data_IF_309037961389
#
_entry.id   IF_309037961389
#
_cell.length_a   1.000
_cell.length_b   1.000
_cell.length_c   1.000
_cell.angle_alpha   90.00
_cell.angle_beta   90.00
_cell.angle_gamma   90.00
#
_symmetry.space_group_name_H-M   'P 1'
#
loop_
_entity.id
_entity.type
_entity.pdbx_description
1 polymer ?
#
# COMPACT_ATOMS: atom_id res chain seq x y z
N UNK A 1 45.28 43.09 3.52
CA UNK A 1 44.33 42.33 2.82
C UNK A 1 44.80 40.89 2.76
N UNK A 2 43.46 40.33 3.38
CA UNK A 2 43.51 38.61 3.39
C UNK A 2 41.68 38.61 3.80
N UNK A 3 41.82 38.23 2.48
CA UNK A 3 40.02 37.67 2.68
C UNK A 3 40.06 36.12 2.90
N UNK A 4 39.61 36.18 4.00
CA UNK A 4 38.33 35.01 4.74
C UNK A 4 37.31 34.76 3.63
N UNK A 5 37.38 33.18 2.82
CA UNK A 5 36.61 32.24 2.21
C UNK A 5 35.31 32.02 3.22
N UNK A 6 33.86 32.33 3.91
CA UNK A 6 33.50 32.17 4.10
C UNK A 6 32.71 31.17 3.01
N UNK A 7 32.61 29.16 3.52
CA UNK A 7 31.70 28.23 2.96
C UNK A 7 30.60 28.90 2.84
N UNK A 8 29.98 28.59 1.96
CA UNK A 8 28.40 28.73 1.25
C UNK A 8 27.56 27.44 1.72
N UNK A 9 26.96 27.35 2.99
CA UNK A 9 26.07 26.46 3.06
C UNK A 9 24.80 26.11 2.01
N UNK A 10 25.62 24.63 1.49
CA UNK A 10 24.55 24.19 0.85
C UNK A 10 23.26 24.18 1.14
N UNK A 11 21.93 24.27 0.50
CA UNK A 11 20.37 24.92 1.03
C UNK A 11 20.45 23.10 0.82
N UNK A 12 19.60 22.84 2.48
CA UNK A 12 19.23 21.54 3.03
C UNK A 12 18.18 20.86 1.66
N UNK A 13 18.12 20.10 1.07
CA UNK A 13 17.71 18.77 0.43
C UNK A 13 15.99 18.61 0.95
N UNK A 14 15.57 19.68 0.87
CA UNK A 14 14.21 19.98 1.67
C UNK A 14 12.81 19.39 0.18
N UNK A 15 12.31 18.22 0.88
CA UNK A 15 11.35 17.39 -0.01
C UNK A 15 11.68 16.73 -1.21
N UNK A 16 11.83 15.79 -1.50
CA UNK A 16 11.46 14.76 -2.29
C UNK A 16 10.16 14.40 -2.00
N UNK A 17 9.12 15.51 -2.78
CA UNK A 17 7.99 14.99 -3.27
C UNK A 17 8.39 14.30 -4.80
N UNK A 18 7.42 12.69 -4.72
CA UNK A 18 7.44 12.26 -5.42
C UNK A 18 7.01 12.60 -7.07
N UNK A 19 7.76 13.33 -7.91
CA UNK A 19 7.32 13.86 -8.70
C UNK A 19 5.68 13.67 -9.34
N UNK A 20 4.77 14.42 -9.27
CA UNK A 20 3.78 14.50 -8.98
C UNK A 20 2.49 13.72 -10.44
N UNK A 21 2.18 12.65 -10.18
CA UNK A 21 0.98 11.91 -10.80
C UNK A 21 0.03 12.99 -10.89
N UNK A 22 0.09 14.13 -11.35
CA UNK A 22 -1.42 15.17 -11.72
C UNK A 22 -2.01 14.71 -12.81
N UNK A 23 -3.35 13.06 -12.18
CA UNK A 23 -4.27 12.62 -12.85
C UNK A 23 -5.32 13.89 -12.51
N UNK A 24 -5.82 13.72 -13.67
CA UNK A 24 -7.28 14.88 -13.80
C UNK A 24 -8.68 14.01 -13.39
N UNK A 25 -9.41 14.54 -13.19
CA UNK A 25 -10.22 14.00 -12.67
C UNK A 25 -11.24 13.43 -13.33
N UNK A 26 -11.31 13.55 -14.58
CA UNK A 26 -11.54 12.86 -15.53
C UNK A 26 -10.66 11.21 -16.02
N UNK A 27 -9.53 11.34 -15.75
CA UNK A 27 -8.86 10.04 -16.03
C UNK A 27 -8.85 9.27 -14.86
N UNK A 28 -9.00 9.89 -13.70
CA UNK A 28 -9.16 8.99 -12.15
C UNK A 28 -10.69 8.77 -12.44
N UNK A 29 -11.48 8.87 -12.78
CA UNK A 29 -12.89 8.42 -12.99
C UNK A 29 -13.01 7.24 -14.59
N UNK A 30 -12.16 7.28 -15.49
CA UNK A 30 -12.28 6.65 -16.50
C UNK A 30 -11.50 5.32 -16.09
N UNK A 31 -10.56 5.51 -15.25
CA UNK A 31 -9.78 4.23 -14.58
C UNK A 31 -10.64 3.34 -13.28
N UNK A 32 -12.13 3.84 -12.86
CA UNK A 32 -12.43 3.79 -11.91
C UNK A 32 -12.35 3.74 -11.15
N UNK A 33 -11.16 4.48 -10.64
CA UNK A 33 -10.86 4.86 -9.44
C UNK A 33 -11.72 6.29 -8.97
N UNK A 34 -11.34 6.44 -7.34
CA UNK A 34 -12.33 7.83 -6.98
C UNK A 34 -10.57 8.32 -6.51
N UNK A 35 -10.96 9.83 -5.94
CA UNK A 35 -9.64 10.46 -5.32
C UNK A 35 -9.50 10.03 -3.97
N UNK A 36 -9.90 9.71 -3.05
CA UNK A 36 -10.20 8.50 -2.04
C UNK A 36 -9.39 7.49 -2.14
N UNK A 37 -8.50 6.55 -3.28
CA UNK A 37 -8.60 6.06 -3.39
C UNK A 37 -7.00 5.98 -3.67
N UNK A 38 -6.20 7.11 -4.06
CA UNK A 38 -5.11 8.20 -4.25
C UNK A 38 -4.48 8.69 -3.13
N UNK A 39 -5.54 9.33 -2.42
CA UNK A 39 -4.97 9.87 -1.05
C UNK A 39 -5.03 8.60 0.10
N UNK A 40 -5.78 7.74 0.16
CA UNK A 40 -5.30 6.70 0.87
C UNK A 40 -3.87 5.84 0.24
N UNK A 41 -3.92 5.89 -1.00
CA UNK A 41 -2.02 5.40 -1.20
C UNK A 41 -1.29 6.47 -0.76
N UNK A 42 -1.38 7.73 -0.91
CA UNK A 42 -0.84 9.06 -0.73
C UNK A 42 -0.08 9.02 0.70
N UNK A 43 -1.43 9.30 1.63
CA UNK A 43 -0.71 9.00 2.65
C UNK A 43 -0.27 8.28 3.70
N UNK A 44 -0.78 6.63 2.80
CA UNK A 44 0.10 5.56 3.62
C UNK A 44 1.42 5.37 3.06
N UNK A 45 1.75 6.25 1.85
CA UNK A 45 3.37 6.19 1.24
C UNK A 45 4.18 7.49 2.50
N UNK A 46 3.57 8.49 2.91
CA UNK A 46 3.64 9.43 3.79
C UNK A 46 4.42 8.82 5.17
N UNK A 47 2.86 8.10 5.61
CA UNK A 47 3.42 7.07 6.66
C UNK A 47 4.43 6.47 7.10
N UNK A 48 4.93 5.67 5.86
CA UNK A 48 6.14 4.89 5.66
C UNK A 48 7.13 5.64 5.53
N UNK A 49 7.46 6.58 4.72
CA UNK A 49 8.24 7.48 4.65
C UNK A 49 8.59 8.14 5.92
N UNK A 50 7.85 8.37 6.91
CA UNK A 50 7.54 8.93 7.97
C UNK A 50 8.33 8.20 9.13
N UNK A 51 7.94 6.80 9.05
CA UNK A 51 8.33 5.78 9.79
C UNK A 51 9.87 5.50 9.34
N UNK A 52 10.34 6.13 8.43
CA UNK A 52 11.62 5.22 7.74
C UNK A 52 12.52 6.07 8.24
N UNK A 53 12.06 8.06 8.65
CA UNK A 53 12.93 8.50 9.21
C UNK A 53 12.65 8.79 10.67
N UNK A 54 12.35 7.80 11.03
CA UNK A 54 12.15 7.54 12.54
C UNK A 54 10.91 8.24 13.17
N UNK A 55 10.18 9.03 12.47
CA UNK A 55 9.24 10.46 12.99
C UNK A 55 7.58 9.28 12.99
N UNK A 56 8.24 8.76 14.06
CA UNK A 56 6.79 7.82 14.77
C UNK A 56 5.28 8.51 14.67
N UNK A 57 5.51 9.90 15.36
CA UNK A 57 4.38 10.97 15.58
C UNK A 57 3.95 10.95 14.29
N UNK A 58 4.61 11.30 13.04
CA UNK A 58 4.20 11.41 11.69
C UNK A 58 3.71 10.59 11.39
N UNK A 59 3.90 9.10 11.45
CA UNK A 59 3.71 7.68 10.89
C UNK A 59 2.27 7.44 11.83
N UNK A 60 1.89 7.54 13.06
CA UNK A 60 0.74 7.50 13.62
C UNK A 60 -0.15 8.41 13.21
N UNK A 61 -0.05 10.00 12.54
CA UNK A 61 -1.01 10.56 12.40
C UNK A 61 -1.66 10.45 10.80
N UNK A 62 -0.23 9.88 9.75
CA UNK A 62 -1.37 9.92 8.31
C UNK A 62 -1.75 8.28 8.36
N UNK A 63 -0.88 7.29 8.99
CA UNK A 63 -1.96 6.13 8.98
C UNK A 63 -3.45 6.43 9.75
N UNK A 64 -3.61 7.24 10.71
CA UNK A 64 -4.89 7.31 11.09
C UNK A 64 -5.66 8.01 10.21
N UNK A 65 -5.45 8.79 8.88
CA UNK A 65 -6.18 9.59 8.22
C UNK A 65 -5.98 8.76 7.32
N UNK A 66 -5.24 7.47 7.06
CA UNK A 66 -5.69 6.36 6.07
C UNK A 66 -6.53 5.36 6.34
N UNK A 67 -6.46 5.10 7.82
CA UNK A 67 -7.80 4.26 7.71
C UNK A 67 -8.83 4.83 7.86
N UNK A 68 -8.88 6.30 8.30
CA UNK A 68 -10.21 6.91 8.21
C UNK A 68 -10.79 7.07 6.85
N UNK A 69 -9.81 7.34 5.93
CA UNK A 69 -10.27 7.17 4.51
C UNK A 69 -10.57 6.10 4.02
N UNK A 70 -9.99 4.57 3.97
CA UNK A 70 -10.49 3.65 4.24
C UNK A 70 -11.90 3.11 4.66
N UNK A 71 -12.26 3.42 5.97
CA UNK A 71 -13.62 3.34 6.31
C UNK A 71 -14.23 4.18 5.92
N UNK A 72 -14.40 5.46 5.96
CA UNK A 72 -15.43 5.97 5.01
C UNK A 72 -15.57 6.07 3.35
N UNK A 73 -14.73 5.33 2.62
CA UNK A 73 -14.65 5.01 1.20
C UNK A 73 -14.94 3.50 0.50
N UNK A 74 -13.74 3.14 1.61
CA UNK A 74 -13.95 1.60 0.88
C UNK A 74 -14.47 0.08 1.60
N UNK A 75 -15.41 -0.89 0.99
CA UNK A 75 -16.36 -1.99 1.17
C UNK A 75 -15.46 -2.28 2.42
N UNK A 76 -16.10 -2.84 3.35
CA UNK A 76 -15.43 -3.55 4.41
C UNK A 76 -14.75 -4.75 4.45
N UNK A 77 -14.95 -5.12 3.44
CA UNK A 77 -13.67 -6.67 2.33
C UNK A 77 -12.54 -5.96 1.64
N UNK A 78 -12.60 -4.89 1.65
CA UNK A 78 -11.21 -4.25 0.53
C UNK A 78 -10.38 -4.37 1.43
N UNK A 79 -9.07 -5.09 0.84
CA UNK A 79 -8.11 -4.98 1.29
C UNK A 79 -7.11 -4.21 2.21
N UNK A 80 -7.58 -2.71 1.34
CA UNK A 80 -6.94 -1.35 1.98
C UNK A 80 -7.27 -0.64 3.37
N UNK A 81 -8.57 -1.39 3.56
CA UNK A 81 -8.89 -1.17 4.81
C UNK A 81 -8.53 -2.24 5.70
N UNK A 82 -7.94 -3.69 5.63
CA UNK A 82 -7.55 -4.59 5.88
C UNK A 82 -5.98 -3.76 6.70
N UNK A 83 -4.86 -3.43 5.67
CA UNK A 83 -3.87 -2.80 5.41
C UNK A 83 -3.83 -1.33 6.29
N UNK A 84 -4.38 -0.71 6.11
CA UNK A 84 -4.83 0.38 7.50
C UNK A 84 -5.21 0.08 8.74
N UNK A 85 -6.16 -0.91 9.10
CA UNK A 85 -5.90 -1.53 10.05
C UNK A 85 -4.95 -1.95 11.22
N UNK A 86 -4.02 -2.60 10.17
CA UNK A 86 -2.80 -3.03 10.72
C UNK A 86 -1.69 -2.30 10.83
N UNK A 87 -1.36 -1.43 9.59
CA UNK A 87 -0.38 -0.38 9.94
C UNK A 87 -0.85 0.48 11.21
N UNK A 88 -1.96 1.14 11.27
CA UNK A 88 -2.51 1.72 12.67
C UNK A 88 -2.41 1.35 13.51
N UNK A 89 -2.09 -0.12 13.86
CA UNK A 89 -2.16 -0.99 15.14
C UNK A 89 -0.78 -0.83 15.28
N UNK A 90 0.80 -1.23 14.52
CA UNK A 90 1.98 -1.15 14.42
C UNK A 90 2.31 0.62 14.92
N UNK A 91 1.82 1.58 14.33
CA UNK A 91 2.12 2.91 14.76
C UNK A 91 1.70 3.30 15.98
N UNK A 92 0.52 2.46 16.48
CA UNK A 92 0.07 2.83 18.03
C UNK A 92 1.42 2.06 18.87
N UNK A 93 1.76 0.89 18.58
CA UNK A 93 2.67 0.35 19.67
C UNK A 93 4.03 0.91 19.07
N UNK A 94 4.44 1.42 18.34
CA UNK A 94 6.04 1.63 18.07
C UNK A 94 6.12 3.43 19.07
N UNK A 95 4.36 3.45 18.56
CA UNK A 95 4.14 5.45 19.63
C UNK A 95 4.19 4.86 21.08
N UNK A 96 4.70 3.61 21.80
CA UNK A 96 4.09 3.10 22.97
C UNK A 96 2.76 2.97 23.73
N UNK A 97 1.72 3.07 23.01
CA UNK A 97 -0.04 3.12 22.62
C UNK A 97 -0.41 1.52 22.40
N UNK A 98 0.32 0.41 22.85
CA UNK A 98 0.41 -0.80 22.19
C UNK A 98 -0.80 -1.00 22.69
N UNK A 99 -1.97 -0.30 23.43
CA UNK A 99 -3.47 -1.41 23.64
C UNK A 99 -3.89 -2.04 22.77
N UNK A 100 -3.76 -1.36 21.51
CA UNK A 100 -4.50 -1.88 20.30
C UNK A 100 -4.02 -2.55 19.17
N UNK A 101 -2.99 -3.06 19.21
CA UNK A 101 -1.93 -3.98 18.15
C UNK A 101 -3.17 -4.77 17.92
N UNK A 102 -3.09 -5.91 18.90
CA UNK A 102 -3.78 -7.58 18.63
C UNK A 102 -5.17 -7.04 18.09
N UNK A 103 -6.03 -6.11 18.21
CA UNK A 103 -7.23 -6.46 18.05
C UNK A 103 -7.46 -5.70 16.46
N UNK A 104 -6.92 -4.43 16.13
CA UNK A 104 -6.16 -4.15 14.57
C UNK A 104 -5.72 -5.26 13.90
N UNK A 105 -4.85 -6.15 14.08
CA UNK A 105 -4.36 -6.77 13.26
C UNK A 105 -5.00 -8.00 13.27
N UNK A 106 -5.78 -8.21 14.34
CA UNK A 106 -6.70 -9.24 13.80
C UNK A 106 -7.98 -8.98 13.39
N UNK A 107 -8.48 -7.54 12.94
CA UNK A 107 -9.49 -7.28 11.82
C UNK A 107 -8.86 -7.08 10.85
N UNK A 108 -7.65 -6.22 10.67
CA UNK A 108 -7.01 -6.91 9.70
C UNK A 108 -7.12 -7.63 8.45
N UNK A 109 -6.67 -8.62 9.01
CA UNK A 109 -6.47 -10.30 8.99
C UNK A 109 -8.07 -10.82 8.72
N UNK A 110 -8.90 -10.59 9.33
CA UNK A 110 -10.70 -11.02 9.02
C UNK A 110 -10.65 -10.48 7.88
N UNK A 111 -10.26 -8.89 7.34
CA UNK A 111 -10.53 -8.29 6.11
C UNK A 111 -9.97 -8.72 5.17
N UNK A 112 -8.81 -8.82 5.11
CA UNK A 112 -8.08 -9.98 4.13
C UNK A 112 -8.63 -11.29 3.88
N UNK A 113 -8.78 -12.12 5.09
CA UNK A 113 -9.81 -13.38 4.47
C UNK A 113 -10.86 -12.64 3.85
N UNK A 114 -11.39 -11.88 3.98
CA UNK A 114 -12.81 -11.66 3.36
C UNK A 114 -12.84 -11.02 2.17
N UNK A 115 -11.69 -11.22 1.74
CA UNK A 115 -11.55 -10.16 0.15
C UNK A 115 -11.63 -11.11 -1.09
N UNK A 116 -12.27 -11.95 -0.95
CA UNK A 116 -11.62 -13.43 -2.26
C UNK A 116 -13.12 -12.59 -2.98
N UNK A 117 -14.31 -11.74 -2.53
CA UNK A 117 -15.62 -11.50 -3.45
C UNK A 117 -15.03 -10.05 -4.10
N UNK A 118 -14.06 -9.01 -3.45
CA UNK A 118 -13.50 -7.89 -3.96
C UNK A 118 -12.41 -8.37 -5.12
N UNK A 119 -11.74 -9.32 -4.72
CA UNK A 119 -10.87 -9.66 -5.60
C UNK A 119 -11.62 -9.95 -7.10
N UNK A 120 -12.64 -10.71 -6.79
CA UNK A 120 -12.95 -11.42 -7.99
C UNK A 120 -13.74 -10.48 -8.98
N UNK A 121 -14.50 -8.82 -8.79
CA UNK A 121 -14.45 -7.66 -9.48
C UNK A 121 -13.13 -7.41 -9.95
N UNK A 122 -12.40 -7.24 -9.83
CA UNK A 122 -10.96 -6.59 -10.28
C UNK A 122 -11.11 -6.93 -11.81
N UNK A 123 -10.88 -5.94 -12.71
CA UNK A 123 -10.63 -6.13 -14.00
C UNK A 123 -9.08 -6.50 -14.31
N UNK A 124 -8.41 -7.10 -15.17
CA UNK A 124 -7.14 -7.53 -15.48
C UNK A 124 -6.58 -6.44 -16.50
N UNK A 125 -5.56 -5.98 -16.19
CA UNK A 125 -5.16 -4.72 -17.12
C UNK A 125 -4.77 -5.72 -18.63
N UNK A 126 -5.21 -4.47 -19.23
CA UNK A 126 -5.10 -4.35 -21.14
C UNK A 126 -3.85 -4.17 -20.85
N UNK A 127 -2.92 -5.05 -20.98
CA UNK A 127 -1.35 -4.66 -21.44
C UNK A 127 -1.38 -4.02 -22.91
N UNK A 128 -0.94 -3.34 -23.41
CA UNK A 128 -0.28 -2.81 -24.18
C UNK A 128 0.49 -3.18 -25.29
N UNK A 129 0.78 -3.95 -25.74
CA UNK A 129 1.78 -4.81 -26.56
C UNK A 129 1.61 -4.18 -27.67
N UNK A 130 3.15 -4.06 -28.56
CA UNK A 130 3.78 -3.41 -29.81
C UNK A 130 3.70 -4.41 -30.95
N UNK A 131 2.82 -5.16 -30.92
CA UNK A 131 1.80 -5.67 -32.27
C UNK A 131 1.02 -6.13 -32.58
N UNK A 132 0.14 -6.12 -33.55
CA UNK A 132 -1.26 -6.85 -33.85
C UNK A 132 -1.34 -8.28 -33.56
N UNK A 133 0.03 -9.10 -33.59
CA UNK A 133 0.08 -10.31 -33.87
C UNK A 133 -0.26 -10.58 -32.23
N UNK A 134 0.67 -9.98 -31.07
CA UNK A 134 -0.26 -10.23 -29.48
C UNK A 134 -1.77 -9.96 -29.08
N UNK A 135 -1.90 -8.85 -30.04
CA UNK A 135 -3.28 -8.47 -29.29
C UNK A 135 -4.31 -9.95 -30.03
N UNK A 136 -4.61 -10.37 -31.16
CA UNK A 136 -4.55 -11.52 -32.26
C UNK A 136 -4.34 -12.51 -30.47
N UNK A 137 -3.79 -12.80 -30.44
CA UNK A 137 -3.30 -13.95 -29.63
C UNK A 137 -4.03 -13.82 -27.88
N UNK A 138 -3.86 -13.10 -27.29
CA UNK A 138 -4.32 -11.98 -26.35
C UNK A 138 -6.36 -11.90 -26.64
N UNK A 139 -6.56 -12.24 -27.66
CA UNK A 139 -7.93 -12.33 -27.75
C UNK A 139 -8.07 -13.50 -27.86
N UNK A 140 -7.30 -13.92 -28.57
CA UNK A 140 -7.61 -15.78 -28.70
C UNK A 140 -7.63 -16.77 -27.30
N UNK A 141 -7.05 -15.79 -26.07
CA UNK A 141 -6.60 -16.79 -25.16
C UNK A 141 -6.42 -15.72 -24.05
N UNK A 142 -7.86 -15.09 -24.37
CA UNK A 142 -8.14 -14.01 -23.30
C UNK A 142 -8.64 -14.71 -22.02
N UNK A 143 -9.42 -15.66 -21.53
CA UNK A 143 -9.71 -16.59 -20.66
C UNK A 143 -8.65 -17.17 -19.81
N UNK A 144 -7.15 -17.84 -20.41
CA UNK A 144 -6.28 -18.14 -19.49
C UNK A 144 -5.52 -17.11 -19.28
N UNK A 145 -5.65 -15.95 -19.95
CA UNK A 145 -4.64 -14.36 -19.40
C UNK A 145 -5.69 -14.19 -18.22
N UNK A 146 -7.25 -14.12 -18.10
CA UNK A 146 -7.76 -13.70 -16.85
C UNK A 146 -7.43 -14.60 -16.19
N UNK A 147 -7.44 -15.49 -15.95
CA UNK A 147 -7.31 -16.92 -15.15
C UNK A 147 -5.95 -16.97 -14.10
N UNK A 148 -4.70 -16.96 -15.17
CA UNK A 148 -3.35 -16.08 -14.48
C UNK A 148 -3.57 -15.24 -13.64
N UNK A 149 -3.85 -13.62 -14.61
CA UNK A 149 -4.58 -12.78 -13.10
C UNK A 149 -5.31 -13.21 -12.11
N UNK A 150 -6.56 -13.92 -11.78
CA UNK A 150 -7.13 -13.99 -10.97
C UNK A 150 -6.07 -15.15 -10.01
N UNK A 151 -5.52 -15.73 -10.35
CA UNK A 151 -4.64 -16.88 -9.85
C UNK A 151 -3.73 -15.50 -9.22
N UNK A 152 -2.85 -15.18 -9.53
CA UNK A 152 -2.13 -13.71 -9.13
C UNK A 152 -2.20 -12.91 -8.18
N UNK A 153 -3.66 -12.48 -8.13
CA UNK A 153 -4.41 -11.64 -6.99
C UNK A 153 -4.62 -12.53 -6.23
N UNK A 154 -4.68 -13.75 -5.98
CA UNK A 154 -4.94 -14.73 -5.28
C UNK A 154 -3.94 -15.08 -4.12
N UNK A 155 -3.09 -15.26 -4.78
CA UNK A 155 -1.17 -15.24 -4.10
C UNK A 155 -1.21 -14.20 -3.44
N UNK A 156 -0.90 -12.85 -3.96
CA UNK A 156 -1.27 -11.72 -3.75
C UNK A 156 -1.97 -11.37 -2.21
N UNK A 157 -3.16 -11.84 -2.18
CA UNK A 157 -4.22 -12.00 -0.81
C UNK A 157 -3.15 -13.30 0.20
N UNK A 158 -3.03 -14.13 -0.08
CA UNK A 158 -2.63 -15.20 0.70
C UNK A 158 -1.09 -14.38 1.50
N UNK A 159 -0.20 -14.09 0.62
CA UNK A 159 0.71 -13.36 1.22
C UNK A 159 0.99 -12.78 2.04
N UNK A 160 -0.48 -11.35 1.99
CA UNK A 160 -0.78 -10.74 3.04
C UNK A 160 -1.55 -10.96 4.31
N UNK A 161 -2.36 -12.82 3.84
CA UNK A 161 -2.71 -13.03 5.33
C UNK A 161 -2.16 -14.23 5.92
N UNK A 162 -0.82 -14.50 5.40
CA UNK A 162 -0.15 -15.00 5.92
C UNK A 162 1.09 -13.83 6.89
N UNK A 163 1.53 -13.11 6.52
CA UNK A 163 1.84 -12.13 7.45
C UNK A 163 1.15 -11.84 8.18
N UNK A 164 0.02 -11.42 8.40
CA UNK A 164 -1.09 -10.60 9.31
C UNK A 164 -1.06 -12.21 10.46
N UNK A 165 -1.58 -13.22 9.85
CA UNK A 165 -1.58 -14.58 10.39
C UNK A 165 -0.19 -14.57 11.59
N UNK A 166 1.16 -14.41 11.03
CA UNK A 166 2.42 -14.54 11.67
C UNK A 166 2.03 -13.86 12.75
N UNK A 167 2.23 -12.74 12.64
CA UNK A 167 1.88 -12.02 13.98
C UNK A 167 0.34 -11.27 14.63
N UNK A 168 -0.22 -12.32 14.23
CA UNK A 168 -1.27 -12.58 15.24
C UNK A 168 -1.30 -13.64 16.19
N UNK A 169 -0.08 -14.66 15.65
CA UNK A 169 0.51 -15.79 15.98
C UNK A 169 1.13 -15.66 17.08
N UNK A 170 2.28 -14.76 16.95
CA UNK A 170 2.99 -14.16 18.21
C UNK A 170 2.71 -13.03 18.95
N UNK A 171 1.67 -12.54 18.56
CA UNK A 171 1.30 -11.68 19.27
C UNK A 171 -0.03 -12.81 20.30
N UNK A 172 -0.27 -13.91 20.03
CA UNK A 172 -0.73 -14.89 20.93
C UNK A 172 -0.36 -15.85 21.33
N UNK A 173 0.56 -15.85 21.22
CA UNK A 173 1.56 -16.97 22.24
C UNK A 173 1.85 -15.91 23.14
N UNK A 174 1.99 -14.86 23.68
CA UNK A 174 2.21 -13.58 23.96
C UNK A 174 3.67 -12.81 24.15
N UNK A 175 4.71 -13.39 22.96
CA UNK A 175 5.43 -13.00 22.53
C UNK A 175 5.65 -11.23 21.46
N UNK A 176 6.16 -10.58 22.06
CA UNK A 176 6.66 -9.28 21.03
C UNK A 176 6.74 -9.59 19.78
N UNK A 177 5.81 -9.13 18.76
CA UNK A 177 5.95 -9.21 17.48
C UNK A 177 6.99 -7.96 17.03
N UNK A 178 8.31 -8.50 15.96
CA UNK A 178 9.17 -7.75 15.58
C UNK A 178 8.05 -6.88 14.60
N UNK A 179 8.29 -5.28 14.98
CA UNK A 179 7.46 -4.26 14.46
C UNK A 179 8.58 -3.30 13.71
N UNK A 180 9.68 -3.80 14.15
CA UNK A 180 10.93 -2.44 13.05
C UNK A 180 10.93 -3.39 11.56
N UNK A 181 9.71 -3.57 11.36
CA UNK A 181 9.92 -4.20 10.08
C UNK A 181 9.97 -2.88 8.69
N UNK A 182 11.41 -2.85 7.85
CA UNK A 182 11.90 -2.06 7.40
C UNK A 182 10.74 -1.40 6.04
N UNK A 183 10.20 0.00 6.90
CA UNK A 183 9.29 0.53 6.06
C UNK A 183 10.05 1.65 4.40
N UNK A 184 11.50 1.37 4.74
CA UNK A 184 12.22 1.82 3.74
C UNK A 184 12.64 0.93 2.45
N UNK A 185 12.45 -0.58 3.16
CA UNK A 185 12.40 -1.46 1.74
C UNK A 185 11.39 -1.51 0.99
N UNK A 186 9.97 -1.60 2.25
CA UNK A 186 8.47 -1.68 1.32
C UNK A 186 8.64 -0.56 0.41
N UNK A 187 8.70 0.91 0.92
CA UNK A 187 8.00 2.19 0.10
C UNK A 187 9.27 1.90 -0.97
N UNK A 188 10.53 1.22 -0.88
CA UNK A 188 11.45 1.19 -2.15
C UNK A 188 10.91 0.16 -3.28
N UNK A 189 10.51 -0.97 -2.40
CA UNK A 189 9.84 -1.79 -3.21
C UNK A 189 8.44 -1.62 -4.06
N UNK A 190 7.74 -0.73 -3.06
CA UNK A 190 6.32 -0.21 -3.68
C UNK A 190 6.93 0.81 -4.80
N UNK A 191 7.98 1.75 -4.92
CA UNK A 191 8.15 3.27 -6.13
C UNK A 191 8.52 2.01 -7.20
N UNK A 192 9.41 0.88 -6.86
CA UNK A 192 9.95 -0.16 -8.25
C UNK A 192 8.94 -0.59 -8.61
N UNK A 193 7.78 -1.22 -8.07
CA UNK A 193 6.93 -2.28 -8.80
C UNK A 193 5.36 -1.60 -8.67
N UNK A 194 5.26 -0.13 -8.68
CA UNK A 194 3.85 0.41 -8.65
C UNK A 194 3.50 0.64 -10.08
N UNK A 195 2.27 0.01 -10.27
CA UNK A 195 1.80 0.10 -11.74
C UNK A 195 1.75 1.75 -12.14
N UNK A 196 1.88 1.88 -13.68
CA UNK A 196 2.11 3.49 -13.82
C UNK A 196 0.69 3.70 -14.45
N UNK A 197 0.22 2.85 -14.81
CA UNK A 197 -1.72 3.15 -15.06
C UNK A 197 -2.47 3.27 -13.67
N UNK A 198 -3.54 3.84 -13.39
CA UNK A 198 -4.42 3.52 -12.48
C UNK A 198 -5.49 2.02 -12.75
N UNK A 199 -5.21 1.17 -12.16
CA UNK A 199 -5.68 0.21 -12.67
C UNK A 199 -6.06 -0.64 -11.21
N UNK A 200 -6.91 -1.55 -11.25
CA UNK A 200 -7.60 -2.29 -9.98
C UNK A 200 -6.42 -3.22 -9.76
N UNK A 201 -5.30 -3.74 -10.50
CA UNK A 201 -4.02 -3.82 -10.03
C UNK A 201 -3.14 -3.71 -9.12
N UNK A 202 -3.10 -2.14 -9.21
CA UNK A 202 -2.42 -1.20 -8.63
C UNK A 202 -3.18 -1.49 -6.97
N UNK A 203 -4.25 -1.02 -7.28
CA UNK A 203 -4.76 -1.74 -5.56
C UNK A 203 -4.77 -2.11 -4.95
N UNK A 204 -4.79 -3.71 -5.61
CA UNK A 204 -4.93 -4.45 -4.77
C UNK A 204 -2.78 -5.03 -4.66
N UNK A 205 -1.81 -4.42 -5.27
CA UNK A 205 -0.71 -4.45 -4.98
C UNK A 205 -0.27 -3.09 -3.96
N UNK A 206 -0.65 -2.12 -3.86
CA UNK A 206 -0.87 -1.16 -3.23
C UNK A 206 -0.91 -1.37 -1.77
N UNK A 207 -2.06 -2.07 -1.43
CA UNK A 207 -2.71 -2.94 -0.43
C UNK A 207 -1.60 -4.01 0.59
N UNK A 208 -1.25 -4.89 -0.39
CA UNK A 208 -0.15 -5.72 -0.16
C UNK A 208 1.14 -5.06 0.09
N UNK A 209 1.74 -4.18 -0.84
CA UNK A 209 3.25 -3.92 -0.77
C UNK A 209 3.40 -2.24 0.48
N UNK A 210 2.06 -2.03 0.81
CA UNK A 210 2.45 -0.56 1.80
C UNK A 210 1.78 -1.82 3.57
N UNK A 211 1.80 -2.76 3.42
CA UNK A 211 1.47 -3.84 4.60
C UNK A 211 2.95 -3.79 5.59
N UNK A 212 2.99 -3.48 6.70
CA UNK A 212 4.32 -3.14 7.56
C UNK A 212 3.97 -4.28 8.25
N UNK A 213 3.50 -5.17 8.42
CA UNK A 213 3.23 -6.87 9.17
C UNK A 213 3.77 -7.61 8.40
#
# INVERSE_FOLDING_TARGET
MNMSAVPISEPEASKAADPGEDWSIQEILNAGWQEADLDWERTTVLALDALGRDDIAGAKDEFGKALRLARENFEPIDPRLGTSLANYGVALALAGDGNDLQPLVQNALQTWRASPPWIAKLTAPRSARSSMFHLRMEALHRETYRARWRQRWQEIAEEAIARLQAVTDTLGSGDSPDLDAPAGTMLATWRRERPAMLNDTRKLLAARLLLLV
#
